data_IF_720381529333
#
_entry.id   IF_720381529333
#
_cell.length_a   1.000
_cell.length_b   1.000
_cell.length_c   1.000
_cell.angle_alpha   90.00
_cell.angle_beta   90.00
_cell.angle_gamma   90.00
#
_symmetry.space_group_name_H-M   'P 1'
#
loop_
_entity.id
_entity.type
_entity.pdbx_description
1 polymer ?
#
# COMPACT_ATOMS: atom_id res chain seq x y z
N UNK A 1 -19.14 23.19 -23.49
CA UNK A 1 -20.35 23.29 -22.83
C UNK A 1 -20.65 22.18 -21.31
N UNK A 2 -20.58 20.90 -20.98
CA UNK A 2 -20.46 20.02 -20.20
C UNK A 2 -19.73 19.74 -19.02
N UNK A 3 -18.41 20.35 -19.43
CA UNK A 3 -17.65 20.42 -18.59
C UNK A 3 -17.46 20.86 -17.93
N UNK A 4 -17.40 22.62 -17.93
CA UNK A 4 -17.53 23.61 -17.15
C UNK A 4 -18.96 23.23 -16.02
N UNK A 5 -19.91 22.62 -16.02
CA UNK A 5 -20.90 22.51 -15.45
C UNK A 5 -20.41 21.23 -14.35
N UNK A 6 -19.52 20.27 -14.64
CA UNK A 6 -18.89 19.63 -13.80
C UNK A 6 -17.93 20.14 -12.51
N UNK A 7 -17.46 20.77 -13.24
CA UNK A 7 -16.40 21.87 -12.44
C UNK A 7 -17.40 22.95 -11.45
N UNK A 8 -18.42 23.72 -11.80
CA UNK A 8 -19.20 24.21 -10.92
C UNK A 8 -20.07 23.47 -10.12
N UNK A 9 -20.77 22.13 -10.78
CA UNK A 9 -21.74 20.95 -9.49
C UNK A 9 -20.03 20.79 -8.61
N UNK A 10 -19.01 20.47 -8.86
CA UNK A 10 -17.86 19.64 -7.84
C UNK A 10 -17.73 20.91 -6.54
N UNK A 11 -17.64 21.70 -6.99
CA UNK A 11 -18.16 23.07 -6.23
C UNK A 11 -19.07 23.80 -5.31
N UNK A 12 -20.08 23.31 -5.89
CA UNK A 12 -21.40 23.68 -5.09
C UNK A 12 -21.74 22.06 -4.06
N UNK A 13 -21.15 21.29 -4.33
CA UNK A 13 -21.07 20.25 -3.24
C UNK A 13 -20.41 20.22 -2.43
N UNK A 14 -19.62 20.55 -2.77
CA UNK A 14 -18.58 21.29 -1.30
C UNK A 14 -19.04 22.67 -0.35
N UNK A 15 -19.91 23.59 -0.73
CA UNK A 15 -20.27 24.43 -0.09
C UNK A 15 -21.63 24.14 0.63
N UNK A 16 -22.56 22.94 -0.07
CA UNK A 16 -23.50 22.93 0.54
C UNK A 16 -23.62 21.97 2.06
N UNK A 17 -22.61 20.93 1.74
CA UNK A 17 -22.83 20.01 3.08
C UNK A 17 -22.50 21.00 4.40
N UNK A 18 -21.95 22.15 4.79
CA UNK A 18 -20.91 22.79 5.78
C UNK A 18 -22.26 23.68 6.37
N UNK A 19 -23.65 23.53 6.32
CA UNK A 19 -24.07 24.75 6.91
C UNK A 19 -24.83 24.28 8.72
N UNK A 20 -23.90 23.40 9.02
CA UNK A 20 -24.38 23.34 10.41
C UNK A 20 -22.65 22.45 11.13
N UNK A 21 -23.01 23.60 11.86
CA UNK A 21 -21.43 23.30 13.09
C UNK A 21 -20.39 23.49 13.17
N UNK A 22 -19.35 24.27 13.26
CA UNK A 22 -18.32 24.52 13.67
C UNK A 22 -16.72 23.91 13.36
N UNK A 23 -16.95 24.73 11.90
CA UNK A 23 -14.63 24.86 11.54
C UNK A 23 -15.02 25.11 10.05
N UNK A 24 -14.77 26.23 9.76
CA UNK A 24 -14.56 26.33 8.22
C UNK A 24 -13.40 25.92 8.10
N UNK A 25 -12.63 24.99 7.79
CA UNK A 25 -11.90 24.57 7.47
C UNK A 25 -11.95 23.72 6.19
N UNK A 26 -11.65 24.75 4.52
CA UNK A 26 -11.53 24.54 3.49
C UNK A 26 -9.62 24.04 3.38
N UNK A 27 -8.87 22.99 4.05
CA UNK A 27 -7.74 22.74 4.02
C UNK A 27 -7.23 22.33 2.88
N UNK A 28 -5.96 22.22 2.46
CA UNK A 28 -5.43 21.55 1.13
C UNK A 28 -6.51 19.85 0.85
N UNK A 29 -6.07 19.47 2.78
CA UNK A 29 -7.48 17.73 2.98
C UNK A 29 -9.10 18.29 1.73
N UNK A 30 -9.64 19.10 2.06
CA UNK A 30 -10.56 19.21 1.46
C UNK A 30 -10.95 19.14 -0.30
N UNK A 31 -9.58 20.26 -0.78
CA UNK A 31 -9.18 20.05 -2.06
C UNK A 31 -8.92 18.77 -2.76
N UNK A 32 -7.75 18.21 -1.72
CA UNK A 32 -7.89 16.32 -2.28
C UNK A 32 -8.99 15.50 -1.90
N UNK A 33 -10.21 15.76 -0.73
CA UNK A 33 -11.07 14.83 -0.78
C UNK A 33 -12.35 15.19 -1.61
N UNK A 34 -12.29 16.41 -2.41
CA UNK A 34 -13.28 16.96 -3.18
C UNK A 34 -13.32 16.43 -4.29
N UNK A 35 -11.63 16.41 -5.14
CA UNK A 35 -11.23 16.23 -6.28
C UNK A 35 -11.30 14.65 -6.06
N UNK A 36 -11.38 13.60 -5.36
CA UNK A 36 -11.24 12.18 -4.77
C UNK A 36 -12.85 11.88 -4.76
N UNK A 37 -13.79 12.30 -4.81
CA UNK A 37 -15.13 12.23 -4.30
C UNK A 37 -15.86 12.33 -6.26
N UNK A 38 -14.92 13.75 -6.87
CA UNK A 38 -15.67 13.81 -7.87
C UNK A 38 -15.13 12.69 -9.39
N UNK A 39 -14.12 12.35 -9.03
CA UNK A 39 -13.21 10.91 -9.78
C UNK A 39 -14.33 10.26 -9.15
N UNK A 40 -14.51 9.44 -7.94
CA UNK A 40 -15.68 8.66 -7.89
C UNK A 40 -16.64 8.56 -8.44
N UNK A 41 -17.47 9.73 -8.50
CA UNK A 41 -18.99 10.27 -9.19
C UNK A 41 -18.77 10.28 -10.94
N UNK A 42 -17.84 10.48 -11.29
CA UNK A 42 -17.47 10.87 -12.65
C UNK A 42 -17.36 9.45 -13.56
N UNK A 43 -17.64 8.58 -13.06
CA UNK A 43 -17.66 7.08 -13.75
C UNK A 43 -18.81 6.54 -13.87
N UNK A 44 -19.32 6.65 -15.40
CA UNK A 44 -20.44 5.96 -15.74
C UNK A 44 -20.65 4.45 -15.22
N UNK A 45 -21.94 4.56 -14.90
CA UNK A 45 -22.47 2.70 -14.54
C UNK A 45 -22.09 1.98 -15.52
N UNK A 46 -21.21 1.83 -16.36
CA UNK A 46 -21.08 0.62 -17.32
C UNK A 46 -19.69 0.20 -17.22
N UNK A 47 -18.75 0.34 -16.39
CA UNK A 47 -17.33 0.02 -15.75
C UNK A 47 -17.42 -0.47 -14.42
N UNK A 48 -18.56 -0.55 -13.37
CA UNK A 48 -18.56 -1.15 -11.91
C UNK A 48 -18.89 -2.79 -12.09
N UNK A 49 -17.65 -3.18 -13.15
CA UNK A 49 -17.89 -4.75 -12.80
C UNK A 49 -16.12 -5.03 -12.77
N UNK A 50 -15.03 -4.79 -11.67
CA UNK A 50 -14.91 -5.98 -10.83
C UNK A 50 -14.80 -5.85 -9.12
N UNK A 51 -15.56 -6.62 -8.52
CA UNK A 51 -15.29 -7.12 -7.10
C UNK A 51 -16.41 -7.35 -6.68
N UNK A 52 -17.23 -8.16 -6.68
CA UNK A 52 -18.17 -8.94 -5.58
C UNK A 52 -18.10 -10.66 -6.28
N UNK A 53 -17.50 -11.53 -5.97
CA UNK A 53 -17.68 -12.96 -6.14
C UNK A 53 -18.46 -13.62 -5.18
N UNK A 54 -19.73 -13.80 -4.87
CA UNK A 54 -20.42 -14.52 -4.03
C UNK A 54 -21.71 -15.24 -4.79
N UNK A 55 -21.41 -16.91 -5.03
CA UNK A 55 -22.66 -18.10 -5.16
C UNK A 55 -23.25 -17.27 -6.04
N UNK A 56 -23.47 -18.11 -7.25
CA UNK A 56 -24.32 -19.20 -7.62
C UNK A 56 -23.57 -20.22 -8.11
N UNK A 57 -24.56 -21.68 -7.07
CA UNK A 57 -24.31 -22.93 -7.49
C UNK A 57 -25.20 -23.32 -8.51
N UNK A 58 -24.48 -23.97 -9.64
CA UNK A 58 -25.08 -25.14 -10.24
C UNK A 58 -24.83 -26.28 -11.29
N UNK A 59 -24.63 -27.48 -11.03
CA UNK A 59 -24.97 -28.29 -12.24
C UNK A 59 -24.07 -28.57 -13.45
N UNK A 60 -23.27 -29.51 -13.72
CA UNK A 60 -23.51 -31.01 -13.66
C UNK A 60 -22.45 -31.65 -14.66
N UNK A 61 -21.47 -32.45 -14.43
CA UNK A 61 -21.46 -33.73 -15.67
C UNK A 61 -20.36 -34.48 -14.87
N UNK A 62 -21.02 -35.84 -14.08
CA UNK A 62 -20.24 -37.08 -13.78
C UNK A 62 -19.42 -37.39 -14.66
N UNK A 63 -17.82 -38.12 -14.72
CA UNK A 63 -17.59 -39.00 -14.95
C UNK A 63 -16.47 -40.02 -13.84
N UNK A 64 -17.00 -41.30 -14.18
CA UNK A 64 -16.58 -42.41 -13.64
C UNK A 64 -15.27 -42.60 -12.49
N UNK A 65 -15.56 -43.15 -11.34
CA UNK A 65 -14.33 -43.96 -10.72
C UNK A 65 -13.67 -45.28 -11.85
N UNK A 66 -12.48 -45.50 -11.74
CA UNK A 66 -11.71 -46.41 -11.11
C UNK A 66 -11.68 -46.82 -9.99
N UNK A 67 -12.65 -47.87 -9.29
CA UNK A 67 -12.37 -49.03 -8.15
C UNK A 67 -10.67 -49.60 -8.16
N UNK A 68 -10.24 -49.13 -6.87
CA UNK A 68 -9.17 -50.19 -6.52
C UNK A 68 -9.68 -50.74 -5.16
N UNK A 69 -9.92 -52.04 -5.42
CA UNK A 69 -10.19 -53.23 -4.43
C UNK A 69 -8.81 -53.22 -3.67
N UNK A 70 -8.88 -53.18 -2.29
CA UNK A 70 -8.01 -53.56 -1.63
C UNK A 70 -8.78 -54.49 -0.50
N UNK A 71 -8.49 -56.08 -0.99
CA UNK A 71 -9.11 -56.76 0.16
C UNK A 71 -8.10 -56.85 1.73
N UNK A 72 -9.19 -56.62 2.76
CA UNK A 72 -8.29 -56.70 3.92
C UNK A 72 -8.59 -58.43 4.02
N UNK A 73 -7.29 -59.16 4.40
CA UNK A 73 -7.26 -60.55 4.69
C UNK A 73 -6.52 -59.82 6.11
N UNK A 74 -7.28 -59.86 7.35
CA UNK A 74 -7.14 -60.44 8.86
C UNK A 74 -6.20 -61.44 8.52
N UNK A 75 -5.27 -61.55 8.73
CA UNK A 75 -4.78 -62.83 10.08
C UNK A 75 -3.77 -62.13 10.73
N UNK A 76 -4.00 -62.95 11.76
CA UNK A 76 -3.85 -62.27 13.22
C UNK A 76 -1.57 -62.07 13.64
N UNK A 77 -1.32 -61.35 14.16
CA UNK A 77 -0.58 -61.27 14.97
C UNK A 77 -0.45 -60.15 16.45
N UNK A 78 -0.73 -61.19 17.53
CA UNK A 78 -0.46 -61.02 18.51
C UNK A 78 0.83 -60.93 19.04
N UNK A 79 0.86 -59.56 19.19
CA UNK A 79 2.48 -58.78 19.58
C UNK A 79 2.30 -58.05 21.03
N UNK A 80 1.83 -57.65 22.24
CA UNK A 80 2.11 -56.62 22.92
C UNK A 80 3.48 -55.87 23.07
N UNK A 81 3.26 -54.90 23.34
CA UNK A 81 4.47 -53.77 23.33
C UNK A 81 3.96 -52.45 23.59
N UNK A 82 4.36 -51.68 24.58
CA UNK A 82 3.43 -50.73 25.16
C UNK A 82 4.32 -49.86 24.06
N UNK A 83 3.29 -48.98 23.29
CA UNK A 83 2.92 -47.50 22.91
C UNK A 83 2.34 -46.94 23.31
N UNK A 84 2.41 -45.75 24.14
CA UNK A 84 1.22 -44.94 24.78
C UNK A 84 0.03 -44.69 23.52
N UNK A 85 -1.31 -45.23 23.89
CA UNK A 85 -2.00 -45.00 23.01
C UNK A 85 -2.43 -43.44 22.57
N UNK A 86 -2.05 -43.09 20.95
CA UNK A 86 -1.37 -41.65 20.65
C UNK A 86 -3.25 -41.86 20.26
N UNK A 87 -4.23 -41.19 20.70
CA UNK A 87 -5.43 -41.42 20.34
C UNK A 87 -6.22 -41.34 19.18
N UNK A 88 -6.59 -42.20 18.45
CA UNK A 88 -7.38 -41.96 16.50
C UNK A 88 -7.72 -40.33 16.38
N UNK A 89 -8.46 -39.79 17.43
CA UNK A 89 -8.98 -38.63 17.71
C UNK A 89 -7.80 -36.95 17.59
N UNK A 90 -6.35 -37.39 18.07
CA UNK A 90 -5.61 -36.33 18.52
C UNK A 90 -5.05 -36.74 16.80
N UNK A 91 -4.59 -37.60 15.92
CA UNK A 91 -3.88 -37.86 14.70
C UNK A 91 -5.15 -37.43 13.76
N UNK A 92 -6.26 -37.55 14.00
CA UNK A 92 -7.12 -36.84 12.86
C UNK A 92 -7.85 -35.02 13.00
N UNK A 93 -7.20 -34.94 14.46
CA UNK A 93 -7.51 -33.64 14.56
C UNK A 93 -6.22 -32.50 14.17
N UNK A 94 -4.94 -33.35 14.31
CA UNK A 94 -3.57 -32.16 13.57
C UNK A 94 -3.43 -32.71 12.01
N UNK A 95 -4.30 -33.85 11.56
CA UNK A 95 -4.29 -33.96 9.89
C UNK A 95 -5.38 -32.89 9.30
N UNK A 96 -6.47 -32.56 10.34
CA UNK A 96 -7.04 -31.45 9.57
C UNK A 96 -6.37 -30.16 9.75
N UNK A 97 -5.74 -30.03 11.01
CA UNK A 97 -5.29 -28.73 10.64
C UNK A 97 -4.01 -28.78 10.03
N UNK A 98 -3.14 -29.48 9.51
CA UNK A 98 -2.28 -29.82 8.60
C UNK A 98 -3.35 -29.28 6.62
N UNK A 99 -4.29 -30.08 6.73
CA UNK A 99 -5.05 -30.12 5.67
C UNK A 99 -5.66 -28.58 5.34
N UNK A 100 -5.93 -27.95 6.69
CA UNK A 100 -6.42 -26.26 6.58
C UNK A 100 -5.21 -25.69 6.26
N UNK A 101 -4.23 -26.03 6.94
CA UNK A 101 -2.88 -24.81 6.61
C UNK A 101 -2.45 -25.02 5.25
N UNK A 102 -2.39 -26.18 4.56
CA UNK A 102 -2.09 -26.41 3.49
C UNK A 102 -3.77 -26.05 2.16
N UNK A 103 -4.48 -26.24 2.72
CA UNK A 103 -5.40 -25.62 1.84
C UNK A 103 -5.43 -23.85 1.94
N UNK A 104 -4.88 -23.18 2.88
CA UNK A 104 -5.52 -21.75 2.99
C UNK A 104 -3.61 -21.38 2.18
N UNK A 105 -2.86 -21.96 2.41
CA UNK A 105 -1.33 -21.69 2.18
C UNK A 105 -1.39 -21.91 0.05
N UNK A 106 -2.19 -22.71 -0.18
CA UNK A 106 -2.46 -22.71 -1.77
C UNK A 106 -3.79 -22.12 -2.20
N UNK A 107 -4.58 -21.86 -1.72
CA UNK A 107 -5.42 -21.67 -2.43
C UNK A 107 -5.69 -19.84 -2.13
N UNK A 108 -4.90 -19.15 -1.78
CA UNK A 108 -4.84 -17.63 -1.93
C UNK A 108 -3.58 -17.34 -2.88
N UNK A 109 -3.88 -16.22 -3.54
CA UNK A 109 -3.16 -15.68 -4.88
C UNK A 109 -1.91 -15.54 -4.11
N UNK A 110 -0.45 -16.03 -4.65
CA UNK A 110 0.63 -15.84 -4.22
C UNK A 110 1.17 -13.71 -4.12
N UNK A 111 1.42 -13.96 -2.95
CA UNK A 111 1.88 -12.13 -3.09
C UNK A 111 2.36 -11.94 -3.69
N UNK A 112 2.42 -10.81 -4.41
CA UNK A 112 3.30 -10.49 -5.76
C UNK A 112 4.64 -9.68 -4.47
N UNK A 113 5.62 -10.13 -5.17
CA UNK A 113 6.85 -9.73 -4.85
C UNK A 113 7.70 -8.32 -4.94
N UNK A 114 7.78 -7.13 -4.58
CA UNK A 114 7.96 -5.72 -4.95
C UNK A 114 9.17 -5.81 -5.67
N UNK A 115 9.51 -5.29 -6.54
CA UNK A 115 11.01 -5.12 -6.92
C UNK A 115 11.45 -3.47 -6.40
N UNK A 116 12.64 -3.54 -6.11
CA UNK A 116 13.08 -1.98 -5.63
C UNK A 116 14.56 -1.29 -6.10
N UNK A 117 13.97 -0.24 -6.82
CA UNK A 117 14.99 0.32 -7.92
C UNK A 117 16.12 1.51 -6.97
N UNK A 118 15.47 1.83 -5.41
CA UNK A 118 16.46 2.93 -4.82
C UNK A 118 15.47 4.23 -4.77
N UNK A 119 14.16 3.77 -4.66
CA UNK A 119 13.09 5.59 -4.70
C UNK A 119 13.21 5.26 -3.37
N UNK A 120 13.61 6.37 -2.95
CA UNK A 120 12.64 6.36 -0.99
C UNK A 120 11.68 6.57 -0.88
N UNK A 121 10.87 7.06 -1.48
CA UNK A 121 9.54 6.93 -1.44
C UNK A 121 8.98 5.20 -1.63
N UNK A 122 9.39 4.30 -2.24
CA UNK A 122 8.99 3.05 -2.16
C UNK A 122 9.41 2.26 -1.25
N UNK A 123 10.88 2.52 -0.25
CA UNK A 123 11.26 1.57 0.26
C UNK A 123 10.57 1.16 1.91
N UNK A 124 9.52 2.31 2.07
CA UNK A 124 8.59 1.37 2.94
C UNK A 124 7.64 -0.02 3.08
N UNK A 125 7.66 0.44 1.20
CA UNK A 125 6.22 -0.64 0.86
C UNK A 125 7.17 -2.05 0.56
N UNK A 126 8.04 -1.46 -0.18
CA UNK A 126 9.45 -2.32 -0.54
C UNK A 126 9.85 -3.30 0.63
N UNK A 127 10.37 -2.53 1.81
CA UNK A 127 10.80 -3.92 2.55
C UNK A 127 9.39 -4.43 3.63
N UNK A 128 8.75 -3.74 3.65
CA UNK A 128 7.06 -4.70 4.46
C UNK A 128 7.10 -5.21 3.59
N UNK A 129 6.89 -5.02 2.46
CA UNK A 129 6.51 -6.62 1.41
C UNK A 129 7.71 -7.75 1.52
N UNK A 130 8.97 -7.49 1.45
CA UNK A 130 9.89 -8.61 1.92
C UNK A 130 9.88 -9.31 2.94
N UNK A 131 9.58 -8.35 4.04
CA UNK A 131 9.78 -8.73 5.52
C UNK A 131 8.69 -10.01 5.68
N UNK A 132 7.48 -9.41 5.54
CA UNK A 132 6.37 -10.24 5.58
C UNK A 132 6.59 -11.64 4.62
N UNK A 133 7.17 -11.52 3.07
CA UNK A 133 6.58 -12.87 2.30
C UNK A 133 8.18 -13.50 1.85
N UNK A 134 8.77 -13.04 2.56
CA UNK A 134 10.45 -14.07 2.54
C UNK A 134 11.12 -14.29 3.81
N UNK A 135 10.94 -13.11 5.05
CA UNK A 135 11.69 -12.79 5.96
C UNK A 135 11.11 -13.96 7.01
N UNK A 136 9.47 -13.25 7.19
CA UNK A 136 9.07 -14.35 7.86
C UNK A 136 8.71 -15.77 7.33
N UNK A 137 8.95 -16.34 6.29
CA UNK A 137 8.58 -17.49 6.01
C UNK A 137 10.19 -18.61 5.35
N UNK A 138 11.29 -17.81 5.10
CA UNK A 138 12.74 -18.60 5.30
C UNK A 138 13.49 -17.94 6.29
N UNK A 139 14.20 -19.01 7.45
CA UNK A 139 15.07 -18.69 8.50
C UNK A 139 16.74 -18.82 7.83
N UNK A 140 17.02 -19.26 6.54
CA UNK A 140 18.60 -18.77 6.04
C UNK A 140 18.01 -17.73 5.55
N UNK A 141 19.65 -16.73 6.02
CA UNK A 141 19.93 -15.57 5.65
C UNK A 141 20.89 -15.96 4.58
N UNK A 142 21.36 -16.77 4.22
CA UNK A 142 22.33 -16.76 2.46
C UNK A 142 21.02 -16.89 1.86
N UNK A 143 19.73 -17.42 1.95
CA UNK A 143 18.52 -17.29 0.42
C UNK A 143 18.14 -15.76 1.25
N UNK A 144 17.37 -15.39 2.05
CA UNK A 144 17.07 -14.10 2.59
C UNK A 144 18.20 -12.93 1.81
N UNK A 145 19.28 -13.00 1.72
CA UNK A 145 20.52 -12.22 1.05
C UNK A 145 20.05 -12.40 -0.13
N UNK A 146 20.32 -13.58 -0.78
CA UNK A 146 19.98 -13.70 -2.35
C UNK A 146 18.74 -13.25 -2.79
N UNK A 147 17.53 -13.58 -2.10
CA UNK A 147 16.62 -13.13 -2.79
C UNK A 147 16.16 -11.39 -2.02
N UNK A 148 16.98 -11.23 -1.78
CA UNK A 148 16.90 -9.25 -1.12
C UNK A 148 17.81 -8.63 -2.71
N UNK A 149 18.92 -9.37 -3.23
CA UNK A 149 19.86 -9.22 -4.28
C UNK A 149 18.75 -9.14 -5.44
N UNK A 150 18.15 -10.14 -5.51
CA UNK A 150 17.14 -10.62 -6.80
C UNK A 150 15.90 -9.78 -6.59
N UNK A 151 15.69 -8.80 -6.13
CA UNK A 151 14.38 -8.46 -6.30
C UNK A 151 14.82 -6.60 -6.02
N UNK A 152 16.22 -5.84 -5.85
CA UNK A 152 16.82 -5.18 -5.86
C UNK A 152 17.32 -5.15 -7.68
N UNK A 153 16.75 -3.90 -8.08
CA UNK A 153 17.27 -3.30 -9.57
C UNK A 153 18.08 -1.98 -9.29
N UNK A 154 19.20 -1.73 -10.14
CA UNK A 154 19.93 -0.43 -10.64
C UNK A 154 20.48 -0.05 -9.38
N UNK A 155 20.49 0.87 -8.89
CA UNK A 155 21.72 1.44 -8.02
C UNK A 155 21.40 0.83 -6.62
N UNK A 156 20.44 0.17 -6.29
CA UNK A 156 20.06 -0.48 -5.39
C UNK A 156 20.26 -1.62 -5.19
N UNK A 157 20.60 -2.42 -6.35
CA UNK A 157 21.29 -3.53 -6.18
C UNK A 157 22.94 -3.60 -6.15
N UNK A 158 22.99 -2.71 -6.89
CA UNK A 158 24.89 -2.52 -6.87
C UNK A 158 25.43 -2.23 -5.53
N UNK A 159 24.48 -1.44 -4.83
CA UNK A 159 24.84 -0.92 -3.37
C UNK A 159 24.83 -2.27 -1.86
N UNK A 160 24.41 -3.15 -2.35
CA UNK A 160 23.90 -4.94 -1.88
C UNK A 160 24.26 -5.89 -2.61
N UNK A 161 24.97 -6.13 -3.80
CA UNK A 161 25.38 -7.14 -4.53
C UNK A 161 26.19 -7.73 -3.49
N UNK A 162 27.64 -7.33 -3.45
CA UNK A 162 28.74 -7.81 -3.10
C UNK A 162 28.70 -8.36 -1.67
N UNK A 163 27.68 -7.97 -0.66
CA UNK A 163 27.15 -8.71 0.63
C UNK A 163 27.32 -9.90 0.27
N UNK A 164 26.95 -10.47 -0.80
CA UNK A 164 27.33 -12.22 -0.87
C UNK A 164 28.76 -12.78 -0.75
N UNK A 165 29.34 -11.95 -0.42
CA UNK A 165 31.19 -12.74 -0.35
C UNK A 165 31.04 -12.51 1.21
N UNK A 166 30.72 -11.81 2.03
CA UNK A 166 30.42 -12.19 3.43
C UNK A 166 29.53 -13.37 4.06
N UNK A 167 30.07 -13.56 4.99
CA UNK A 167 29.24 -15.02 6.50
C UNK A 167 27.60 -14.70 5.91
N UNK A 168 27.17 -15.51 5.72
CA UNK A 168 25.47 -15.43 5.49
C UNK A 168 24.82 -14.14 6.74
N UNK A 169 24.80 -14.26 8.16
CA UNK A 169 24.00 -13.34 8.65
C UNK A 169 24.74 -12.03 8.85
N UNK A 170 26.18 -11.79 8.56
CA UNK A 170 26.58 -10.40 8.19
C UNK A 170 26.57 -9.47 7.31
N UNK A 171 26.28 -10.61 5.83
CA UNK A 171 26.10 -10.42 4.79
C UNK A 171 24.14 -9.45 5.05
N UNK A 172 24.03 -10.69 5.00
CA UNK A 172 21.94 -10.38 4.99
C UNK A 172 22.31 -8.67 6.08
N UNK A 173 22.79 -8.37 6.95
CA UNK A 173 22.79 -7.36 8.02
C UNK A 173 23.02 -5.99 7.17
N UNK A 174 24.83 -6.22 6.88
CA UNK A 174 25.00 -5.38 6.14
C UNK A 174 24.27 -4.60 5.31
N UNK A 175 23.52 -5.90 3.71
CA UNK A 175 22.83 -5.95 2.78
C UNK A 175 21.75 -4.75 3.53
N UNK A 176 20.74 -5.05 4.38
CA UNK A 176 20.09 -3.99 5.57
C UNK A 176 20.22 -2.90 5.95
N UNK A 177 21.16 -3.18 6.03
CA UNK A 177 21.79 -1.57 6.70
C UNK A 177 22.56 -0.70 5.91
N UNK A 178 22.84 -0.82 4.69
CA UNK A 178 23.05 0.06 3.81
C UNK A 178 21.81 0.63 3.12
N UNK A 179 20.78 -0.43 2.55
CA UNK A 179 19.50 -0.06 1.83
C UNK A 179 18.84 0.55 2.63
N UNK A 180 18.36 0.48 4.35
CA UNK A 180 17.82 1.48 5.45
C UNK A 180 18.44 3.02 5.59
N UNK A 181 20.14 2.46 5.63
CA UNK A 181 21.01 4.27 5.82
C UNK A 181 20.66 4.83 4.41
N UNK A 182 20.65 4.48 3.12
CA UNK A 182 20.40 5.21 1.84
C UNK A 182 18.91 6.14 1.81
N UNK A 183 18.08 5.03 1.55
CA UNK A 183 16.47 5.16 1.34
C UNK A 183 15.70 4.72 2.63
N UNK A 184 15.98 4.45 3.77
CA UNK A 184 14.87 4.06 4.44
C UNK A 184 14.77 5.03 5.89
N UNK A 185 15.89 6.11 5.93
CA UNK A 185 15.61 6.68 6.99
C UNK A 185 14.88 8.06 7.14
N UNK A 186 13.87 7.93 8.08
CA UNK A 186 12.64 8.79 8.29
C UNK A 186 13.20 10.43 8.06
N UNK A 187 13.81 10.80 7.92
CA UNK A 187 13.99 12.13 7.25
C UNK A 187 14.05 11.76 5.92
N UNK A 188 15.11 10.66 5.30
CA UNK A 188 15.08 11.21 3.90
C UNK A 188 13.97 10.63 2.92
N UNK A 189 12.85 10.05 3.71
CA UNK A 189 11.61 9.32 3.22
C UNK A 189 11.14 10.68 2.86
N UNK A 190 11.21 11.36 3.91
CA UNK A 190 10.11 12.61 4.24
C UNK A 190 10.36 13.92 3.40
N UNK A 191 11.79 14.13 3.23
CA UNK A 191 12.34 14.97 2.31
C UNK A 191 11.84 14.43 0.76
N UNK A 192 12.15 13.22 0.50
CA UNK A 192 11.55 12.48 -0.67
C UNK A 192 10.14 13.12 -1.35
N UNK A 193 9.52 12.66 -0.17
CA UNK A 193 7.95 13.42 -0.50
C UNK A 193 7.12 14.41 -0.42
N UNK A 194 8.36 15.75 0.37
CA UNK A 194 8.24 16.97 0.34
C UNK A 194 8.62 17.50 -1.28
N UNK A 195 9.60 16.98 -1.60
CA UNK A 195 10.69 17.10 -2.93
C UNK A 195 9.33 16.83 -3.95
N UNK A 196 8.94 16.13 -3.98
CA UNK A 196 8.14 15.34 -4.81
C UNK A 196 6.75 16.71 -5.33
N UNK A 197 6.25 17.03 -3.98
CA UNK A 197 4.90 17.86 -4.02
C UNK A 197 5.56 19.53 -4.01
N UNK A 198 6.77 19.95 -3.96
CA UNK A 198 6.74 20.91 -4.21
C UNK A 198 7.59 21.30 -5.46
N UNK A 199 8.11 20.02 -5.86
CA UNK A 199 9.11 20.38 -7.06
C UNK A 199 7.86 19.65 -8.23
N UNK A 200 7.45 20.40 -8.91
CA UNK A 200 6.55 19.97 -10.51
C UNK A 200 6.12 20.87 -11.11
N UNK A 201 5.88 20.73 -12.00
CA UNK A 201 5.09 21.29 -13.19
C UNK A 201 3.63 22.40 -13.11
N UNK A 202 3.67 23.35 -13.27
CA UNK A 202 2.33 23.89 -13.14
C UNK A 202 1.26 23.19 -13.85
N UNK A 203 -0.01 23.15 -13.39
CA UNK A 203 -0.99 21.99 -13.82
C UNK A 203 -1.89 23.01 -14.43
N UNK A 204 -2.00 22.82 -15.34
CA UNK A 204 -3.31 23.15 -16.55
C UNK A 204 -4.38 23.04 -15.44
N UNK A 205 -5.78 24.56 -16.06
CA UNK A 205 -6.85 24.34 -15.75
C UNK A 205 -7.62 22.77 -16.49
N UNK A 206 -7.08 22.69 -17.60
CA UNK A 206 -8.00 21.56 -18.42
C UNK A 206 -7.22 20.11 -17.91
N UNK A 207 -6.67 20.47 -17.18
CA UNK A 207 -5.60 18.92 -16.48
C UNK A 207 -5.87 18.61 -15.90
N UNK A 208 -6.87 17.66 -16.04
CA UNK A 208 -8.24 16.91 -14.84
C UNK A 208 -6.88 15.93 -14.55
N UNK A 209 -5.83 15.04 -15.21
CA UNK A 209 -5.33 14.10 -14.38
C UNK A 209 -4.11 14.36 -13.71
N UNK A 210 -3.57 15.41 -13.90
CA UNK A 210 -2.57 16.26 -13.42
C UNK A 210 -2.70 16.70 -12.19
N UNK A 211 -4.21 16.94 -12.19
CA UNK A 211 -4.69 17.61 -10.71
C UNK A 211 -5.11 15.93 -10.13
N UNK A 212 -5.67 15.07 -10.25
CA UNK A 212 -6.03 14.04 -9.75
C UNK A 212 -5.00 13.84 -9.12
N UNK A 213 -3.39 13.43 -10.16
CA UNK A 213 -2.49 12.68 -9.43
C UNK A 213 -1.84 13.88 -8.44
N UNK A 214 -1.67 14.65 -8.57
CA UNK A 214 -1.16 15.61 -7.40
C UNK A 214 -1.94 15.45 -5.82
N UNK A 215 -3.36 15.61 -6.27
CA UNK A 215 -4.18 14.93 -5.04
C UNK A 215 -4.04 13.95 -4.53
N UNK A 216 -3.66 12.95 -5.65
CA UNK A 216 -3.37 11.65 -4.58
C UNK A 216 -1.55 11.36 -4.22
N UNK A 217 -0.92 11.99 -4.91
CA UNK A 217 0.66 12.74 -4.20
C UNK A 217 0.18 13.11 -2.64
N UNK A 218 -0.48 14.31 -2.79
CA UNK A 218 -0.67 14.82 -1.72
C UNK A 218 -1.11 13.68 -0.26
N UNK A 219 -2.20 12.99 -0.41
CA UNK A 219 -2.65 11.98 0.23
C UNK A 219 -1.84 11.06 0.84
N UNK A 220 -0.62 10.45 0.07
CA UNK A 220 0.26 9.35 0.50
C UNK A 220 0.96 10.57 1.23
N UNK A 221 1.52 11.69 0.89
CA UNK A 221 2.17 12.43 1.57
C UNK A 221 2.14 12.66 2.99
N UNK A 222 1.12 13.07 3.38
CA UNK A 222 -0.34 12.82 4.24
C UNK A 222 -0.50 11.63 5.47
N UNK A 223 -0.58 10.49 4.93
CA UNK A 223 -0.54 9.40 5.56
C UNK A 223 1.07 9.03 5.76
N UNK A 224 2.13 9.41 5.17
CA UNK A 224 3.43 8.96 5.25
C UNK A 224 3.97 9.77 6.18
N UNK A 225 3.85 11.46 6.37
CA UNK A 225 4.68 12.05 7.27
C UNK A 225 4.21 12.38 8.71
N UNK A 226 2.65 12.31 8.13
CA UNK A 226 1.92 11.35 9.85
C UNK A 226 2.45 10.36 10.75
N UNK A 227 2.73 9.50 9.79
CA UNK A 227 3.20 8.08 10.73
C UNK A 227 5.18 8.14 10.68
N UNK A 228 5.96 9.43 9.94
CA UNK A 228 6.77 9.16 10.26
C UNK A 228 7.05 10.62 11.80
N UNK A 229 6.41 11.66 12.12
CA UNK A 229 6.29 12.50 12.46
C UNK A 229 6.84 13.89 11.59
N UNK A 230 6.65 14.17 10.35
CA UNK A 230 7.25 15.26 9.88
C UNK A 230 6.15 16.02 9.39
N UNK A 231 4.93 16.10 9.98
CA UNK A 231 4.45 17.25 9.85
C UNK A 231 4.44 18.83 9.55
N UNK A 232 5.40 19.10 10.67
CA UNK A 232 5.49 20.58 11.01
C UNK A 232 6.83 20.86 9.38
N UNK A 233 7.44 20.03 8.58
CA UNK A 233 8.45 20.32 7.53
C UNK A 233 7.10 21.00 6.27
N UNK A 234 6.76 19.83 5.87
CA UNK A 234 5.56 20.38 5.12
C UNK A 234 4.68 21.29 5.12
N UNK A 235 4.38 21.69 6.99
CA UNK A 235 3.28 23.19 7.09
C UNK A 235 4.58 24.44 6.95
N UNK A 236 5.17 23.93 6.72
CA UNK A 236 6.30 25.18 6.32
C UNK A 236 6.07 25.58 5.11
N UNK A 237 5.30 27.36 5.00
CA UNK A 237 5.13 28.51 4.63
C UNK A 237 5.95 28.36 2.90
N UNK A 238 6.98 28.09 2.75
CA UNK A 238 7.47 27.95 1.32
C UNK A 238 7.24 26.38 0.89
N UNK A 239 7.01 26.25 1.57
CA UNK A 239 6.68 24.47 1.06
C UNK A 239 4.98 24.41 0.39
N UNK A 240 4.34 24.97 1.43
CA UNK A 240 2.55 25.33 0.91
C UNK A 240 2.89 26.44 -0.04
N UNK A 241 3.45 27.71 -0.16
CA UNK A 241 3.90 28.15 -1.45
C UNK A 241 4.17 27.71 -2.57
N UNK A 242 4.71 26.75 -2.40
CA UNK A 242 5.07 25.54 -4.08
C UNK A 242 4.53 25.01 -4.19
N UNK A 243 3.63 24.05 -3.31
CA UNK A 243 2.68 23.31 -3.89
C UNK A 243 1.54 24.25 -4.12
N UNK A 244 0.97 25.36 -3.52
CA UNK A 244 0.33 26.28 -4.17
C UNK A 244 0.42 27.08 -5.44
N UNK A 245 1.38 26.89 -6.21
CA UNK A 245 1.86 27.34 -6.99
C UNK A 245 1.73 26.25 -8.25
N UNK A 246 1.94 25.21 -8.24
CA UNK A 246 1.52 24.29 -8.81
C UNK A 246 0.19 24.44 -9.31
N UNK A 247 -1.02 24.79 -8.84
CA UNK A 247 -2.21 25.02 -8.61
C UNK A 247 -2.53 25.47 -10.11
N UNK A 248 -3.68 25.32 -10.57
CA UNK A 248 -4.65 26.63 -11.91
C UNK A 248 -4.62 27.62 -10.97
N UNK A 249 -4.27 28.75 -11.97
CA UNK A 249 -4.93 30.20 -11.38
C UNK A 249 -6.02 30.15 -10.27
N UNK A 250 -7.07 30.00 -11.44
CA UNK A 250 -8.34 30.35 -10.02
C UNK A 250 -8.51 29.41 -8.58
N UNK A 251 -7.57 27.99 -8.67
CA UNK A 251 -7.60 27.59 -7.35
C UNK A 251 -6.44 28.39 -6.50
N UNK A 252 -5.22 28.84 -6.65
CA UNK A 252 -4.58 29.82 -5.93
C UNK A 252 -5.13 30.59 -5.82
N UNK A 253 -5.95 31.74 -6.23
CA UNK A 253 -6.87 32.93 -5.34
C UNK A 253 -7.69 32.33 -4.44
N UNK A 254 -7.88 31.65 -5.02
CA UNK A 254 -9.29 30.77 -3.88
C UNK A 254 -8.36 30.47 -2.42
N UNK A 255 -7.22 29.87 -2.68
CA UNK A 255 -6.71 29.53 -1.28
C UNK A 255 -5.68 31.00 -0.72
N UNK A 256 -5.81 31.65 -1.43
CA UNK A 256 -5.03 33.16 -1.12
C UNK A 256 -6.06 33.53 0.00
N UNK A 257 -7.40 33.63 -0.56
CA UNK A 257 -8.51 33.97 0.32
C UNK A 257 -8.56 33.23 1.53
N UNK A 258 -8.67 32.02 1.64
CA UNK A 258 -8.62 31.06 2.45
C UNK A 258 -7.42 31.13 3.74
N UNK A 259 -6.45 31.33 3.14
CA UNK A 259 -5.30 31.55 3.87
C UNK A 259 -5.30 32.99 4.51
N UNK A 260 -5.77 34.11 3.86
CA UNK A 260 -6.21 35.25 4.17
C UNK A 260 -7.09 34.89 5.76
N UNK A 261 -7.90 34.51 5.39
CA UNK A 261 -9.26 34.20 6.90
C UNK A 261 -8.59 33.50 8.58
N UNK A 262 -7.76 32.65 7.98
CA UNK A 262 -7.62 31.65 9.02
C UNK A 262 -6.15 32.95 9.59
N UNK A 263 -5.38 33.61 8.43
CA UNK A 263 -4.45 34.44 9.22
C UNK A 263 -5.18 35.48 10.25
N UNK A 264 -6.38 35.84 9.81
CA UNK A 264 -6.95 37.33 10.67
C UNK A 264 -7.93 35.93 11.81
N UNK A 265 -7.33 34.54 11.83
CA UNK A 265 -8.15 33.95 13.09
C UNK A 265 -7.01 33.56 14.09
N UNK A 266 -6.11 34.43 14.06
CA UNK A 266 -4.67 34.18 14.20
C UNK A 266 -4.07 33.19 14.07
N UNK A 267 -4.31 31.70 13.42
CA UNK A 267 -3.54 30.91 12.81
C UNK A 267 -3.17 30.83 11.97
N UNK A 268 -2.09 29.86 11.69
CA UNK A 268 -1.19 29.57 10.28
C UNK A 268 -1.75 28.62 9.52
N UNK A 269 -1.50 28.94 8.18
CA UNK A 269 -1.74 28.13 7.21
C UNK A 269 -1.39 26.57 7.83
N UNK A 270 -1.81 25.85 7.62
CA UNK A 270 -0.88 24.27 7.37
C UNK A 270 -1.59 23.64 6.08
N UNK A 271 -0.50 22.45 5.83
CA UNK A 271 -0.58 21.13 4.78
C UNK A 271 -2.41 20.46 5.29
N UNK A 272 -2.10 20.11 6.33
CA UNK A 272 -2.82 19.26 6.63
C UNK A 272 -4.11 19.81 7.70
#
# INVERSE_FOLDING_TARGET
>A
MEEANIEESVWQEAVEEDTDNTSGIVNIRNISQTVSQTLQSSVPASEKECINMNSLSGQTAATDKPKMNINNSTQGISAQSGFSDVSVSSIDSAFQRLASTLHEGFNLPKPELLTFNGTPLDYSKFIRNFETNIEGRISDNSLRLSYLIQYCRGEAKCCIEDCVLLDSDEGYKRARAILYSRYGRPHVIARSFIEKLVYGAQIKASDIEGLSKLALEMQKCEITLSQLGFNSDIDNSENLRCIVKRFPMHMRTRWVDIAHSISESGREPSFF
#
